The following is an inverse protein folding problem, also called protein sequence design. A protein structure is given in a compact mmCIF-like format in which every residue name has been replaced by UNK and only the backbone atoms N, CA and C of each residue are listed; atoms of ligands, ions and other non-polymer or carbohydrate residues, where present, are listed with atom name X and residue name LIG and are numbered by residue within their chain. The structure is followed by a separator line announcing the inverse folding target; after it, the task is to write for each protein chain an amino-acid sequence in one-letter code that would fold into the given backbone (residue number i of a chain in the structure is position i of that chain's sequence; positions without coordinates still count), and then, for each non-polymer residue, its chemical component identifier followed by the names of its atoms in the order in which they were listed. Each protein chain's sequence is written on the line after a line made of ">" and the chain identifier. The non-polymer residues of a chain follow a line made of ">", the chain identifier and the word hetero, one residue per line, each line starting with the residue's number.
data_IF_961220972441
#
_entry.id   IF_961220972441
#
_cell.length_a   1.000
_cell.length_b   1.000
_cell.length_c   1.000
_cell.angle_alpha   90.00
_cell.angle_beta   90.00
_cell.angle_gamma   90.00
#
_symmetry.space_group_name_H-M   'P 1'
#
loop_
_entity.id
_entity.type
_entity.pdbx_description
1 polymer ?
#
# COMPACT_ATOMS: atom_id res chain seq x y z
N UNK A 1 29.27 -14.90 20.54
CA UNK A 1 28.50 -13.95 21.38
C UNK A 1 29.00 -14.08 23.32
N UNK A 2 27.81 -15.13 23.45
CA UNK A 2 28.01 -15.23 24.80
C UNK A 2 29.33 -15.36 25.56
N UNK A 3 30.06 -16.79 24.76
CA UNK A 3 31.51 -16.90 25.41
C UNK A 3 32.47 -16.16 24.59
N UNK A 4 32.29 -14.99 23.96
CA UNK A 4 33.60 -14.43 23.21
C UNK A 4 33.14 -12.93 23.93
N UNK A 5 31.78 -12.46 24.08
CA UNK A 5 32.08 -10.79 24.15
C UNK A 5 30.73 -10.62 25.33
N UNK A 6 30.16 -11.79 26.27
CA UNK A 6 29.00 -12.05 27.06
C UNK A 6 27.72 -11.60 27.02
N UNK A 7 27.32 -11.48 25.60
CA UNK A 7 26.46 -10.86 25.22
C UNK A 7 25.63 -12.33 25.10
N UNK A 8 24.34 -12.42 25.46
CA UNK A 8 23.33 -13.43 25.11
C UNK A 8 21.62 -12.48 24.29
N UNK A 9 21.68 -13.46 23.31
CA UNK A 9 20.50 -13.08 22.80
C UNK A 9 18.92 -14.51 22.83
N UNK A 10 18.52 -14.48 22.15
CA UNK A 10 16.64 -15.13 22.47
C UNK A 10 17.68 -15.98 21.40
N UNK A 11 16.93 -17.79 21.41
CA UNK A 11 17.19 -18.46 20.08
C UNK A 11 15.25 -18.15 20.23
N UNK A 12 15.45 -17.99 18.40
CA UNK A 12 13.76 -18.31 18.03
C UNK A 12 13.69 -19.36 16.85
N UNK A 13 12.59 -20.18 16.64
CA UNK A 13 12.63 -20.92 15.54
C UNK A 13 11.70 -19.84 14.13
N UNK A 14 12.94 -19.05 13.47
CA UNK A 14 12.42 -18.68 11.99
C UNK A 14 11.54 -19.06 11.28
N UNK A 15 11.24 -20.68 11.24
CA UNK A 15 10.32 -21.17 9.85
C UNK A 15 8.87 -21.22 10.37
N UNK A 16 8.84 -20.88 11.64
CA UNK A 16 7.52 -20.86 12.65
C UNK A 16 6.65 -19.22 12.68
N UNK A 17 7.85 -18.43 12.24
CA UNK A 17 7.85 -16.68 12.91
C UNK A 17 7.30 -16.34 11.85
N UNK A 18 5.59 -15.94 12.22
CA UNK A 18 4.98 -15.35 10.48
C UNK A 18 4.91 -14.11 10.63
N UNK A 19 5.21 -13.40 9.48
CA UNK A 19 5.49 -12.12 9.41
C UNK A 19 4.12 -11.19 9.51
N UNK A 20 4.48 -9.82 9.54
CA UNK A 20 3.25 -9.12 9.37
C UNK A 20 2.03 -9.17 8.09
N UNK A 21 0.83 -9.49 8.41
CA UNK A 21 -0.26 -9.46 7.70
C UNK A 21 -0.32 -11.23 7.28
N UNK A 22 0.59 -11.84 7.94
CA UNK A 22 0.68 -13.43 7.73
C UNK A 22 0.09 -14.30 8.78
N UNK A 23 -0.15 -13.67 10.54
CA UNK A 23 -0.52 -14.18 11.65
C UNK A 23 -1.89 -14.96 11.58
N UNK A 24 -2.03 -15.89 10.75
CA UNK A 24 -3.31 -16.89 10.50
C UNK A 24 -3.09 -18.57 10.29
N UNK A 25 -3.80 -18.97 10.21
CA UNK A 25 -3.19 -20.62 9.41
C UNK A 25 -3.42 -20.70 8.28
N UNK A 26 -1.73 -20.67 7.80
CA UNK A 26 -1.81 -21.06 6.06
C UNK A 26 -2.34 -21.88 5.49
N UNK A 27 -3.15 -22.89 5.79
CA UNK A 27 -3.98 -23.84 5.47
C UNK A 27 -5.75 -23.29 5.31
N UNK A 28 -5.71 -21.89 5.40
CA UNK A 28 -7.22 -21.65 5.46
C UNK A 28 -7.31 -20.20 5.04
N UNK A 29 -6.68 -20.35 4.02
CA UNK A 29 -6.39 -18.63 2.78
C UNK A 29 -8.10 -17.90 2.88
N UNK A 30 -8.66 -18.97 2.28
CA UNK A 30 -10.07 -18.66 1.81
C UNK A 30 -10.86 -18.27 2.79
N UNK A 31 -11.21 -19.35 3.93
CA UNK A 31 -11.67 -18.77 4.69
C UNK A 31 -11.56 -17.31 5.88
N UNK A 32 -9.92 -16.98 5.35
CA UNK A 32 -9.77 -15.92 5.90
C UNK A 32 -10.26 -14.55 5.63
N UNK A 33 -9.65 -15.00 4.38
CA UNK A 33 -10.07 -13.95 3.15
C UNK A 33 -11.84 -13.57 3.66
N UNK A 34 -12.40 -14.32 3.30
CA UNK A 34 -14.08 -14.47 3.47
C UNK A 34 -14.62 -13.44 4.75
N UNK A 35 -13.74 -14.46 5.95
CA UNK A 35 -14.16 -13.51 6.62
C UNK A 35 -14.03 -11.83 7.53
N UNK A 36 -12.31 -11.77 6.30
CA UNK A 36 -11.93 -10.35 7.11
C UNK A 36 -12.92 -9.15 5.88
N UNK A 37 -13.23 -9.69 4.33
CA UNK A 37 -13.91 -9.09 3.53
C UNK A 37 -15.08 -8.48 4.18
N UNK A 38 -16.18 -9.67 5.12
CA UNK A 38 -17.18 -8.94 5.77
C UNK A 38 -17.01 -7.77 6.70
N UNK A 39 -16.05 -7.67 7.36
CA UNK A 39 -15.06 -6.91 8.19
C UNK A 39 -14.92 -5.60 7.77
N UNK A 40 -14.11 -5.64 6.13
CA UNK A 40 -14.74 -4.22 5.08
C UNK A 40 -15.44 -3.66 4.92
N UNK A 41 -16.49 -4.49 4.46
CA UNK A 41 -17.99 -4.38 4.16
C UNK A 41 -18.71 -3.16 4.81
N UNK A 42 -18.63 -4.45 6.78
CA UNK A 42 -18.98 -3.29 7.57
C UNK A 42 -18.38 -2.12 7.32
N UNK A 43 -17.13 -1.85 7.20
CA UNK A 43 -16.24 -0.69 6.88
C UNK A 43 -16.67 0.58 5.81
N UNK A 44 -18.00 0.32 5.14
CA UNK A 44 -17.92 0.63 4.13
C UNK A 44 -17.65 0.51 2.45
N UNK A 45 -16.99 -0.37 2.30
CA UNK A 45 -16.15 -0.33 1.13
C UNK A 45 -16.87 -1.51 0.08
N UNK A 46 -17.10 -1.66 -0.33
CA UNK A 46 -17.28 -2.50 -1.67
C UNK A 46 -16.73 -3.80 -1.48
N UNK A 47 -17.58 -5.07 -1.48
CA UNK A 47 -17.83 -6.25 -1.26
C UNK A 47 -16.01 -6.90 -2.48
N UNK A 48 -15.79 -6.48 -3.31
CA UNK A 48 -14.64 -6.67 -4.10
C UNK A 48 -13.35 -5.82 -3.31
N UNK A 49 -13.94 -5.09 -3.35
CA UNK A 49 -12.35 -4.00 -2.81
C UNK A 49 -11.95 -4.49 -1.40
N UNK A 50 -13.04 -5.17 -0.63
CA UNK A 50 -12.88 -6.02 1.20
C UNK A 50 -12.27 -6.68 0.74
N UNK A 51 -12.67 -7.75 -0.57
CA UNK A 51 -11.75 -9.21 -0.72
C UNK A 51 -10.50 -8.88 -0.86
N UNK A 52 -10.24 -8.11 -2.05
CA UNK A 52 -8.95 -7.67 -2.84
C UNK A 52 -7.91 -6.95 -1.44
N UNK A 53 -8.51 -6.29 -0.52
CA UNK A 53 -7.79 -6.39 0.38
C UNK A 53 -7.32 -6.69 1.45
N UNK A 54 -8.39 -8.15 1.82
CA UNK A 54 -8.17 -9.28 2.70
C UNK A 54 -7.11 -10.08 2.19
N UNK A 55 -7.12 -9.95 1.08
CA UNK A 55 -6.07 -11.26 -0.09
C UNK A 55 -4.89 -10.63 -0.07
N UNK A 56 -4.74 -9.28 -0.76
CA UNK A 56 -3.71 -8.70 -0.55
C UNK A 56 -2.83 -8.49 0.93
N UNK A 57 -3.31 -7.42 1.69
CA UNK A 57 -2.52 -7.50 3.12
C UNK A 57 -2.69 -8.34 4.30
N UNK A 58 -3.28 -9.35 4.04
CA UNK A 58 -3.73 -10.75 4.99
C UNK A 58 -4.76 -10.19 6.08
N UNK A 59 -3.96 -10.30 7.51
CA UNK A 59 -4.81 -10.09 8.30
C UNK A 59 -4.74 -8.15 8.76
N UNK A 60 -3.51 -7.85 7.96
CA UNK A 60 -3.07 -6.03 8.19
C UNK A 60 -4.40 -5.08 7.27
N UNK A 61 -5.00 -5.76 6.80
CA UNK A 61 -6.63 -5.39 5.94
C UNK A 61 -7.60 -5.10 6.95
N UNK A 62 -7.51 -5.64 8.29
CA UNK A 62 -8.10 -5.10 9.33
C UNK A 62 -8.17 -3.45 9.72
N UNK A 63 -6.44 -3.06 10.01
CA UNK A 63 -6.17 -2.01 9.95
C UNK A 63 -6.73 -0.78 8.74
N UNK A 64 -6.61 -1.36 7.82
CA UNK A 64 -6.99 -0.61 6.41
C UNK A 64 -8.72 -0.52 6.49
N UNK A 65 -8.90 -1.32 6.94
CA UNK A 65 -10.60 -1.22 7.56
C UNK A 65 -11.41 -0.60 8.69
N UNK A 66 -10.41 -0.40 9.68
CA UNK A 66 -10.25 0.74 10.69
C UNK A 66 -10.53 2.19 10.14
N UNK A 67 -9.33 2.50 9.04
CA UNK A 67 -8.83 3.85 9.05
C UNK A 67 -10.36 3.95 7.91
N UNK A 68 -10.96 3.13 7.03
CA UNK A 68 -11.89 3.30 6.12
C UNK A 68 -13.16 4.21 7.29
N UNK A 69 -12.83 3.14 8.29
CA UNK A 69 -14.67 3.97 9.22
C UNK A 69 -14.25 5.20 9.45
N UNK A 70 -12.83 5.52 9.98
CA UNK A 70 -12.64 7.21 10.82
C UNK A 70 -12.53 8.37 9.86
N UNK A 71 -12.10 7.38 8.59
CA UNK A 71 -12.06 8.49 7.90
C UNK A 71 -12.99 9.43 6.41
N UNK A 72 -12.64 10.57 5.93
CA UNK A 72 -13.37 10.82 4.51
C UNK A 72 -12.04 10.50 3.65
N UNK A 73 -12.36 9.81 2.58
CA UNK A 73 -11.60 9.79 1.15
C UNK A 73 -11.03 11.15 0.59
N UNK A 74 -9.52 10.76 0.22
CA UNK A 74 -8.95 12.02 0.12
C UNK A 74 -9.76 12.29 -1.25
N UNK A 75 -9.62 13.93 -1.69
CA UNK A 75 -10.17 14.25 -2.77
C UNK A 75 -9.28 13.73 -4.15
N UNK A 76 -10.65 13.12 -4.59
CA UNK A 76 -10.18 12.37 -6.61
C UNK A 76 -9.97 10.85 -6.23
N UNK A 77 -9.76 10.52 -4.69
CA UNK A 77 -9.76 8.60 -4.59
C UNK A 77 -11.28 8.23 -4.00
N UNK A 78 -11.54 6.93 -4.33
CA UNK A 78 -12.29 5.82 -3.42
C UNK A 78 -11.85 5.76 -1.83
N UNK A 79 -12.77 5.54 -1.24
CA UNK A 79 -12.57 5.46 -0.09
C UNK A 79 -11.76 4.52 0.56
N UNK A 80 -11.86 3.33 -0.51
CA UNK A 80 -10.90 1.96 -0.48
C UNK A 80 -9.20 2.30 -0.14
N UNK A 81 -9.46 3.06 -1.93
CA UNK A 81 -8.13 3.61 -2.20
C UNK A 81 -7.55 4.27 -1.08
N UNK A 82 -7.84 5.53 -0.59
CA UNK A 82 -8.03 6.39 0.43
C UNK A 82 -7.37 5.65 1.31
N UNK A 83 -8.00 4.70 2.25
CA UNK A 83 -7.27 3.94 3.57
C UNK A 83 -6.32 2.67 3.28
N UNK A 84 -5.92 2.37 1.86
CA UNK A 84 -4.53 1.60 1.27
C UNK A 84 -3.15 3.10 1.58
N UNK A 85 -3.81 3.95 0.53
CA UNK A 85 -2.56 4.91 1.10
C UNK A 85 -2.68 5.52 2.42
N UNK A 86 -3.38 6.17 3.01
CA UNK A 86 -3.27 6.25 4.52
C UNK A 86 -2.34 5.00 5.44
N UNK A 87 -2.94 3.73 5.01
CA UNK A 87 -2.11 2.62 5.69
C UNK A 87 -0.51 2.53 5.17
N UNK A 88 -0.57 2.94 4.05
CA UNK A 88 0.61 3.16 3.74
C UNK A 88 1.81 4.14 3.85
N UNK A 89 1.03 5.32 4.10
CA UNK A 89 2.13 6.37 5.01
C UNK A 89 2.25 6.02 6.39
N UNK A 90 1.60 5.70 6.86
CA UNK A 90 1.40 5.72 8.64
C UNK A 90 2.20 4.26 9.05
N UNK A 91 2.18 3.43 8.51
CA UNK A 91 2.40 2.19 8.84
C UNK A 91 3.28 0.86 7.88
N UNK A 92 3.42 1.04 6.69
CA UNK A 92 4.31 1.06 5.31
C UNK A 92 5.16 2.05 4.80
N UNK A 93 5.36 2.64 5.73
CA UNK A 93 6.87 4.01 5.22
C UNK A 93 6.70 4.52 4.02
N UNK A 94 5.66 4.93 3.08
CA UNK A 94 5.54 5.61 2.17
C UNK A 94 6.07 6.94 2.50
N UNK A 95 7.09 7.26 1.84
CA UNK A 95 7.80 8.32 1.78
C UNK A 95 7.62 9.37 0.12
N UNK A 96 7.62 8.53 -1.21
CA UNK A 96 7.07 8.72 -2.09
C UNK A 96 6.42 8.36 -3.15
N UNK A 97 5.51 8.83 -4.10
CA UNK A 97 4.27 8.54 -4.74
C UNK A 97 4.70 7.29 -5.30
N UNK A 98 6.10 7.07 -5.99
CA UNK A 98 6.30 5.50 -6.36
C UNK A 98 6.10 4.84 -5.37
N UNK A 99 6.60 4.60 -4.22
CA UNK A 99 6.71 3.71 -2.94
C UNK A 99 5.43 3.19 -2.90
N UNK A 100 4.22 4.01 -3.44
CA UNK A 100 2.81 3.29 -3.07
C UNK A 100 2.66 2.88 -4.32
N UNK A 101 2.54 3.36 -5.51
CA UNK A 101 1.97 2.85 -6.91
C UNK A 101 2.44 1.95 -7.53
N UNK A 102 3.99 1.75 -6.59
CA UNK A 102 4.98 0.75 -7.69
C UNK A 102 5.23 -0.67 -6.76
N UNK A 103 5.43 -0.27 -5.42
CA UNK A 103 6.21 -1.41 -4.75
C UNK A 103 5.27 -1.68 -3.10
N UNK A 104 3.75 -1.06 -2.74
CA UNK A 104 2.71 -1.30 -1.88
C UNK A 104 1.44 -1.43 -2.42
N UNK A 105 1.43 -1.59 -3.79
CA UNK A 105 0.38 -1.49 -4.82
C UNK A 105 0.80 -1.64 -6.15
N UNK A 106 -0.08 -2.71 -6.82
CA UNK A 106 0.26 -3.22 -7.96
C UNK A 106 -0.12 -2.31 -9.44
N UNK A 107 -0.60 -0.94 -8.83
CA UNK A 107 -1.27 0.21 -10.01
C UNK A 107 -0.21 0.54 -10.94
N UNK A 108 1.31 0.54 -10.94
CA UNK A 108 2.08 0.91 -11.80
C UNK A 108 2.15 -0.33 -13.01
N UNK A 109 2.19 -1.51 -12.43
CA UNK A 109 2.90 -2.74 -13.11
C UNK A 109 1.81 -3.40 -14.18
N UNK A 110 0.46 -3.99 -13.08
CA UNK A 110 -0.52 -4.56 -13.61
C UNK A 110 -2.22 -3.72 -13.58
N UNK A 111 -1.78 -2.23 -13.37
CA UNK A 111 -2.85 -1.79 -13.52
C UNK A 111 -2.84 -0.68 -14.04
N UNK A 112 -2.35 -0.35 -14.83
CA UNK A 112 -1.78 0.79 -15.78
C UNK A 112 -2.41 1.56 -16.70
N UNK A 113 -4.01 0.92 -17.30
CA UNK A 113 -4.68 1.85 -17.56
C UNK A 113 -5.70 2.32 -16.69
N UNK A 114 -5.97 1.83 -15.48
CA UNK A 114 -6.08 2.98 -14.19
C UNK A 114 -4.78 4.05 -13.53
N UNK A 115 -3.97 3.51 -13.82
CA UNK A 115 -3.16 4.64 -12.91
C UNK A 115 -3.56 6.45 -13.33
N UNK A 116 -3.75 6.44 -14.58
CA UNK A 116 -4.04 8.35 -14.90
C UNK A 116 -4.80 8.68 -14.00
N UNK A 117 -5.98 8.25 -13.83
CA UNK A 117 -6.80 8.11 -12.79
C UNK A 117 -6.99 9.21 -11.75
N UNK A 118 -5.76 8.13 -11.41
CA UNK A 118 -5.25 8.32 -9.77
C UNK A 118 -4.36 8.94 -9.26
N UNK A 119 -3.12 9.14 -10.30
CA UNK A 119 -1.96 9.48 -10.16
C UNK A 119 -1.94 10.39 -9.27
N UNK A 120 -3.01 12.01 -9.73
CA UNK A 120 -2.62 13.06 -9.54
C UNK A 120 -3.26 13.53 -7.77
N UNK A 121 -4.53 12.44 -7.94
CA UNK A 121 -5.29 12.53 -6.72
C UNK A 121 -4.02 11.91 -5.58
N UNK A 122 -3.52 10.38 -6.10
CA UNK A 122 -2.49 10.19 -4.89
C UNK A 122 -1.23 11.36 -4.88
N UNK A 123 -0.57 11.75 -5.57
CA UNK A 123 0.51 12.94 -5.68
C UNK A 123 -0.47 13.94 -4.08
N UNK A 124 -1.10 14.79 -4.61
CA UNK A 124 -1.57 15.41 -4.08
C UNK A 124 -2.10 15.21 -2.63
N UNK A 125 -2.65 13.93 -1.78
CA UNK A 125 -2.61 12.98 -0.79
C UNK A 125 -1.60 13.40 0.12
N UNK A 126 -0.31 12.57 -0.66
CA UNK A 126 1.03 12.10 0.02
C UNK A 126 1.75 13.82 0.45
N UNK A 127 1.54 14.78 -0.53
CA UNK A 127 1.96 16.25 -0.24
C UNK A 127 0.99 17.27 0.40
N UNK A 128 -0.05 16.64 0.52
CA UNK A 128 -0.71 17.24 1.71
C UNK A 128 -0.62 16.59 3.46
N UNK A 129 -0.25 15.04 2.82
CA UNK A 129 0.43 14.66 4.63
C UNK A 129 1.70 15.21 4.97
N UNK A 130 2.89 15.23 4.15
CA UNK A 130 3.99 15.49 4.21
C UNK A 130 4.36 17.09 4.21
N UNK A 131 2.65 18.29 4.14
CA UNK A 131 2.79 19.20 4.30
C UNK A 131 3.76 19.89 3.29
N UNK A 132 4.04 19.46 2.19
CA UNK A 132 5.24 19.61 0.30
C UNK A 132 4.94 20.74 0.80
N UNK A 133 6.31 21.62 0.24
CA UNK A 133 6.37 22.86 -0.74
C UNK A 133 6.02 22.63 -2.22
N UNK A 134 5.59 23.61 -3.07
CA UNK A 134 4.97 23.08 -4.25
C UNK A 134 6.19 22.69 -5.26
N UNK A 135 7.85 23.37 -4.54
CA UNK A 135 8.83 22.83 -5.16
C UNK A 135 9.02 21.38 -4.86
N UNK A 136 9.11 20.74 -3.78
CA UNK A 136 9.03 19.32 -3.51
C UNK A 136 7.92 18.30 -4.38
N UNK A 137 6.61 19.04 -4.29
CA UNK A 137 5.51 18.10 -4.86
C UNK A 137 5.92 18.25 -6.89
N UNK A 138 6.33 19.50 -7.44
CA UNK A 138 7.04 19.16 -8.70
C UNK A 138 8.12 18.38 -8.78
N UNK A 139 9.30 18.41 -8.00
CA UNK A 139 10.17 17.46 -7.67
C UNK A 139 9.54 15.77 -8.08
N UNK A 140 8.99 15.68 -6.70
CA UNK A 140 8.33 14.51 -6.87
C UNK A 140 7.62 13.42 -8.06
N UNK A 141 6.58 14.62 -8.50
CA UNK A 141 5.94 14.53 -9.65
C UNK A 141 6.88 14.05 -10.94
N UNK A 142 7.77 15.21 -11.23
CA UNK A 142 8.80 15.33 -12.26
C UNK A 142 9.61 13.49 -12.35
N UNK A 143 9.75 13.04 -10.66
CA UNK A 143 10.34 11.86 -10.40
C UNK A 143 9.64 10.89 -10.87
N UNK A 144 7.99 10.50 -10.12
CA UNK A 144 6.89 9.91 -10.55
C UNK A 144 7.12 9.41 -11.95
N UNK A 145 6.97 10.83 -12.93
CA UNK A 145 6.46 10.87 -14.29
C UNK A 145 7.72 10.10 -15.06
N UNK A 146 8.99 10.14 -14.67
CA UNK A 146 10.43 9.51 -14.71
C UNK A 146 10.03 7.87 -15.32
N UNK A 147 9.60 7.81 -14.00
CA UNK A 147 9.60 6.34 -13.52
C UNK A 147 8.77 5.68 -14.53
N UNK A 148 7.10 6.22 -14.21
CA UNK A 148 6.29 5.78 -15.53
C UNK A 148 7.18 5.43 -16.86
N UNK A 149 7.48 7.23 -17.53
CA UNK A 149 7.92 6.50 -18.83
C UNK A 149 8.71 5.48 -19.05
N UNK A 150 9.76 5.07 -17.97
CA UNK A 150 10.83 4.24 -18.07
C UNK A 150 9.58 2.93 -17.95
N UNK A 151 8.97 2.25 -17.50
CA UNK A 151 8.05 1.65 -17.26
C UNK A 151 6.93 1.54 -18.33
N UNK A 152 6.77 2.43 -19.03
CA UNK A 152 5.81 2.58 -20.46
C UNK A 152 7.35 1.99 -21.64
N UNK A 153 8.36 2.38 -21.24
CA UNK A 153 9.31 1.84 -22.42
C UNK A 153 9.22 3.12 -23.35
N UNK A 154 8.38 4.56 -23.03
CA UNK A 154 8.64 5.40 -23.69
C UNK A 154 9.63 6.24 -25.07
N UNK A 155 10.95 5.86 -24.51
CA UNK A 155 12.02 6.12 -25.38
C UNK A 155 12.35 5.01 -26.71
N UNK A 156 11.85 3.70 -26.17
CA UNK A 156 11.97 2.82 -27.32
C UNK A 156 10.88 2.79 -28.46
N UNK A 157 9.82 3.23 -27.86
CA UNK A 157 8.69 3.43 -28.73
C UNK A 157 8.77 5.04 -29.42
N UNK A 158 9.81 5.62 -29.30
CA UNK A 158 10.01 7.11 -30.24
C UNK A 158 8.68 8.63 -29.55
N UNK A 159 8.29 7.94 -28.07
CA UNK A 159 7.25 9.32 -27.77
C UNK A 159 8.28 10.32 -26.83
N UNK A 160 7.88 11.25 -26.72
CA UNK A 160 8.91 12.02 -26.18
C UNK A 160 7.96 12.41 -24.87
#
# INVERSE_FOLDING_TARGET
>A
LKEEYGIETKEIDSKKYQISGGNFDPTKLEETVTELAKEGVAAGLEEEDATYIADFYGTNARRIFELAKEMAPYPGLSLAESARLRYGLEEEMVLAPGDYLIRRTNHLLFERDQLDEIKQPVIDAIAGYFEWTEEEKAQQTKRLEALIAESDLRELKGEK
#
